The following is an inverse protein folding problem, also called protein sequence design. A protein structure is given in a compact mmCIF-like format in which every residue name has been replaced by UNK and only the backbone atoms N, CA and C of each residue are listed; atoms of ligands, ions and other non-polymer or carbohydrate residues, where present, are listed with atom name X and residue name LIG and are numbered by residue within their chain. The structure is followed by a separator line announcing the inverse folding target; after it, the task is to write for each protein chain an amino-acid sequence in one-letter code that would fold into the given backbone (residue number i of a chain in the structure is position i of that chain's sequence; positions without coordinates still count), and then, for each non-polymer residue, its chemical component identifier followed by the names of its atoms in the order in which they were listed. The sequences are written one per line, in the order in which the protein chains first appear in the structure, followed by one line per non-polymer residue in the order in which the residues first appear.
data_IF_128774321123
#
_entry.id   IF_128774321123
#
_cell.length_a   1.000
_cell.length_b   1.000
_cell.length_c   1.000
_cell.angle_alpha   90.00
_cell.angle_beta   90.00
_cell.angle_gamma   90.00
#
_symmetry.space_group_name_H-M   'P 1'
#
loop_
_entity.id
_entity.type
_entity.pdbx_description
1 polymer ?
#
# COMPACT_ATOMS: atom_id res chain seq x y z
N UNK A 1 -27.50 -6.73 11.32
CA UNK A 1 -26.35 -7.83 11.68
C UNK A 1 -25.76 -7.62 12.58
N UNK A 2 -24.80 -8.65 13.10
CA UNK A 2 -24.16 -8.69 14.63
C UNK A 2 -22.61 -9.11 14.49
N UNK A 3 -22.04 -8.99 14.66
CA UNK A 3 -20.53 -9.51 15.30
C UNK A 3 -19.57 -8.94 16.41
N UNK A 4 -18.67 -9.91 16.85
CA UNK A 4 -17.43 -9.49 17.56
C UNK A 4 -16.42 -8.19 17.16
N UNK A 5 -16.23 -8.17 16.36
CA UNK A 5 -15.45 -7.22 15.35
C UNK A 5 -16.33 -7.05 14.25
N UNK A 6 -16.61 -5.60 14.18
CA UNK A 6 -16.84 -4.95 13.06
C UNK A 6 -15.63 -3.91 12.34
N UNK A 7 -15.40 -4.62 11.36
CA UNK A 7 -13.94 -3.33 10.84
C UNK A 7 -14.35 -2.94 9.17
N UNK A 8 -13.82 -1.65 9.34
CA UNK A 8 -14.64 -0.44 8.43
C UNK A 8 -13.44 -0.27 7.59
N UNK A 9 -13.55 -1.05 6.08
CA UNK A 9 -12.14 -0.71 5.25
C UNK A 9 -11.48 -2.60 5.05
N UNK A 10 -11.51 -2.85 3.82
CA UNK A 10 -10.68 -3.78 3.47
C UNK A 10 -9.33 -4.20 2.98
N UNK A 11 -9.12 -2.58 2.97
CA UNK A 11 -7.62 -2.55 2.92
C UNK A 11 -6.62 -3.63 3.35
N UNK A 12 -5.37 -2.77 3.67
CA UNK A 12 -4.08 -4.06 3.83
C UNK A 12 -4.10 -3.80 5.41
N UNK A 13 -4.45 -3.11 6.38
CA UNK A 13 -4.80 -3.38 7.88
C UNK A 13 -6.10 -4.15 8.35
N UNK A 14 -7.58 -3.99 7.43
CA UNK A 14 -8.96 -4.56 7.78
C UNK A 14 -8.62 -5.59 7.35
N UNK A 15 -7.96 -6.20 6.34
CA UNK A 15 -7.29 -7.76 5.61
C UNK A 15 -7.14 -8.28 7.02
N UNK A 16 -5.85 -8.06 7.35
CA UNK A 16 -4.69 -8.57 8.30
C UNK A 16 -5.44 -8.90 9.85
N UNK A 17 -6.13 -7.66 10.17
CA UNK A 17 -7.03 -7.63 11.39
C UNK A 17 -7.95 -8.70 11.00
N UNK A 18 -8.75 -8.64 10.19
CA UNK A 18 -10.09 -9.68 9.76
C UNK A 18 -9.26 -11.43 10.19
N UNK A 19 -8.29 -11.74 9.33
CA UNK A 19 -7.45 -12.83 9.00
C UNK A 19 -7.54 -13.17 10.86
N UNK A 20 -6.62 -12.44 11.39
CA UNK A 20 -6.00 -12.55 12.53
C UNK A 20 -7.04 -12.36 14.02
N UNK A 21 -8.14 -11.49 13.86
CA UNK A 21 -9.02 -11.88 14.76
C UNK A 21 -10.23 -13.08 14.60
N UNK A 22 -10.40 -14.00 13.56
CA UNK A 22 -11.01 -15.31 13.37
C UNK A 22 -10.15 -16.09 13.19
N UNK A 23 -8.98 -15.99 13.49
CA UNK A 23 -7.81 -17.48 13.14
C UNK A 23 -8.30 -18.61 14.18
N UNK A 24 -8.34 -18.27 15.12
CA UNK A 24 -8.42 -19.12 16.62
C UNK A 24 -10.42 -19.61 15.77
N UNK A 25 -11.17 -19.38 15.39
CA UNK A 25 -12.78 -19.11 15.31
C UNK A 25 -13.35 -19.46 16.69
N UNK A 26 -13.08 -18.09 17.42
CA UNK A 26 -14.06 -18.01 18.86
C UNK A 26 -14.70 -16.66 18.32
N UNK A 27 -14.21 -15.88 17.59
CA UNK A 27 -14.54 -14.45 17.59
C UNK A 27 -15.46 -14.68 15.95
N UNK A 28 -16.11 -13.79 15.84
CA UNK A 28 -16.87 -13.65 14.50
C UNK A 28 -16.30 -12.14 14.37
N UNK A 29 -16.58 -11.87 12.74
CA UNK A 29 -15.71 -10.84 12.36
C UNK A 29 -16.80 -10.35 10.98
N UNK A 30 -17.22 -9.46 10.74
CA UNK A 30 -17.75 -8.46 10.04
C UNK A 30 -16.94 -7.74 9.26
N UNK A 31 -16.12 -7.65 7.63
CA UNK A 31 -15.64 -6.43 7.39
C UNK A 31 -16.66 -5.21 6.41
N UNK A 32 -16.85 -4.53 6.63
CA UNK A 32 -17.66 -3.03 5.65
C UNK A 32 -16.61 -2.71 4.40
N UNK A 33 -16.92 -2.85 3.27
CA UNK A 33 -16.21 -2.45 2.16
C UNK A 33 -16.97 -2.05 1.17
N UNK A 34 -16.59 -1.13 0.72
CA UNK A 34 -17.59 0.13 -0.63
C UNK A 34 -16.98 -0.40 -1.81
N UNK A 35 -15.71 -0.85 -1.85
CA UNK A 35 -15.43 -0.57 -3.43
C UNK A 35 -15.83 -2.06 -3.96
N UNK A 36 -15.91 -2.25 -5.21
CA UNK A 36 -15.72 -3.60 -5.76
C UNK A 36 -14.63 -4.44 -5.43
N UNK A 37 -14.95 -5.79 -6.32
CA UNK A 37 -13.72 -7.28 -5.98
C UNK A 37 -12.56 -6.68 -6.59
N UNK A 38 -11.85 -7.20 -6.59
CA UNK A 38 -10.48 -7.22 -6.79
C UNK A 38 -9.70 -8.49 -7.61
N UNK A 39 -10.65 -8.52 -8.46
CA UNK A 39 -11.17 -9.30 -10.12
C UNK A 39 -10.71 -8.52 -11.26
N UNK A 40 -10.37 -9.44 -12.03
CA UNK A 40 -9.55 -8.83 -13.59
C UNK A 40 -8.36 -8.60 -13.68
N UNK A 41 -7.83 -8.45 -15.24
CA UNK A 41 -6.18 -8.58 -15.35
C UNK A 41 -5.78 -6.89 -15.07
N UNK A 42 -6.77 -6.03 -15.15
CA UNK A 42 -6.28 -4.72 -14.69
C UNK A 42 -5.50 -4.38 -13.10
N UNK A 43 -6.23 -5.48 -12.39
CA UNK A 43 -6.00 -5.40 -10.70
C UNK A 43 -4.56 -6.52 -10.87
N UNK A 44 -4.97 -7.58 -11.35
CA UNK A 44 -4.26 -8.68 -11.18
C UNK A 44 -2.77 -8.55 -11.80
N UNK A 45 -2.64 -8.50 -13.24
CA UNK A 45 -1.49 -8.34 -14.09
C UNK A 45 -0.28 -6.79 -13.27
N UNK A 46 0.30 -7.38 -12.86
CA UNK A 46 1.65 -6.13 -11.87
C UNK A 46 2.32 -5.04 -13.14
N UNK A 47 2.28 -5.35 -14.18
CA UNK A 47 2.62 -4.41 -15.53
C UNK A 47 1.46 -3.39 -15.91
N UNK A 48 0.18 -3.76 -15.47
CA UNK A 48 -0.89 -2.63 -15.24
C UNK A 48 -0.90 -1.77 -14.25
N UNK A 49 -0.19 -1.61 -13.09
CA UNK A 49 -0.36 -0.89 -11.96
C UNK A 49 -1.02 0.42 -12.40
N UNK A 50 -0.14 1.28 -13.33
CA UNK A 50 -1.04 2.39 -13.41
C UNK A 50 -2.64 2.34 -13.85
N UNK A 51 -3.33 1.35 -14.36
CA UNK A 51 -4.28 1.60 -14.83
C UNK A 51 -5.48 1.61 -13.51
N UNK A 52 -5.16 1.15 -12.62
CA UNK A 52 -6.60 0.83 -11.43
C UNK A 52 -6.49 2.33 -10.96
N UNK A 53 -5.13 2.68 -10.22
CA UNK A 53 -5.07 4.00 -9.82
C UNK A 53 -5.73 5.56 -10.52
N UNK A 54 -5.76 5.11 -11.99
CA UNK A 54 -6.30 6.05 -12.83
C UNK A 54 -7.77 5.89 -13.14
N UNK A 55 -8.55 5.21 -12.76
CA UNK A 55 -9.84 4.34 -12.94
C UNK A 55 -10.78 4.78 -11.67
N UNK A 56 -11.80 5.45 -11.71
CA UNK A 56 -13.11 5.32 -10.87
C UNK A 56 -13.85 4.62 -10.34
N UNK A 57 -13.68 3.64 -10.79
CA UNK A 57 -14.08 2.28 -10.47
C UNK A 57 -13.19 1.65 -8.88
N UNK A 58 -11.70 1.96 -9.24
CA UNK A 58 -11.14 1.27 -8.41
C UNK A 58 -10.50 2.57 -7.31
N UNK A 59 -10.30 3.82 -7.78
CA UNK A 59 -10.09 5.12 -6.99
C UNK A 59 -10.86 5.55 -6.18
N UNK A 60 -10.82 6.51 -5.16
CA UNK A 60 -11.71 6.97 -4.81
C UNK A 60 -11.66 8.62 -5.35
N UNK A 61 -10.54 9.02 -6.09
CA UNK A 61 -10.52 10.14 -6.54
C UNK A 61 -10.05 11.52 -5.71
N UNK A 62 -9.08 11.19 -4.58
CA UNK A 62 -8.77 11.87 -4.01
C UNK A 62 -7.72 13.09 -4.45
N UNK A 63 -7.67 14.67 -4.20
CA UNK A 63 -6.77 15.18 -4.17
C UNK A 63 -6.50 16.11 -3.55
N UNK A 64 -5.29 16.87 -3.34
CA UNK A 64 -5.31 17.74 -1.99
C UNK A 64 -5.76 19.33 -2.77
N UNK A 65 -5.77 20.09 -1.75
CA UNK A 65 -6.04 21.21 -2.34
C UNK A 65 -4.70 22.01 -2.68
N UNK A 66 -4.85 22.96 -3.31
CA UNK A 66 -3.26 24.03 -4.07
C UNK A 66 -2.41 23.61 -3.14
N UNK A 67 -1.08 23.31 -3.21
CA UNK A 67 -0.76 23.50 -2.32
C UNK A 67 0.44 24.74 -2.36
N UNK A 68 0.77 25.46 -1.26
CA UNK A 68 1.56 27.32 -2.11
C UNK A 68 2.83 26.37 -2.08
N UNK A 69 3.86 25.68 -1.14
CA UNK A 69 5.10 25.48 -1.00
C UNK A 69 5.50 24.72 -2.51
N UNK A 70 4.30 24.15 -3.17
CA UNK A 70 4.80 23.52 -4.72
C UNK A 70 4.08 23.95 -5.99
N UNK A 71 4.40 26.14 -5.80
CA UNK A 71 3.72 26.40 -7.05
C UNK A 71 1.87 26.49 -6.91
N UNK A 72 1.20 26.20 -6.18
CA UNK A 72 -0.19 26.24 -6.09
C UNK A 72 -0.57 24.77 -6.49
N UNK A 73 0.38 24.03 -7.01
CA UNK A 73 -0.72 22.32 -7.49
C UNK A 73 -1.44 21.77 -6.85
N UNK A 74 -2.39 21.06 -7.03
CA UNK A 74 -3.08 19.97 -6.51
C UNK A 74 -2.55 18.47 -7.10
N UNK A 75 -2.15 17.74 -6.12
CA UNK A 75 -1.45 16.33 -5.65
C UNK A 75 -2.99 15.13 -6.26
N UNK A 76 -3.15 14.87 -7.60
CA UNK A 76 -3.79 13.56 -7.43
C UNK A 76 -3.21 12.43 -6.27
N UNK A 77 -4.04 12.13 -5.11
CA UNK A 77 -4.09 11.51 -4.51
C UNK A 77 -4.37 9.86 -4.40
N UNK A 78 -4.23 9.25 -5.01
CA UNK A 78 -4.82 7.58 -5.32
C UNK A 78 -5.12 6.71 -4.29
N UNK A 79 -6.62 6.67 -3.74
CA UNK A 79 -6.68 5.60 -2.85
C UNK A 79 -7.81 4.56 -3.41
N UNK A 80 -7.56 3.08 -3.30
CA UNK A 80 -8.18 2.09 -3.44
C UNK A 80 -9.47 2.14 -2.82
N UNK A 81 -10.81 2.15 -4.09
CA UNK A 81 -12.16 1.84 -3.76
C UNK A 81 -12.19 0.03 -3.93
N UNK A 82 -11.97 -0.51 -3.92
CA UNK A 82 -11.60 -1.96 -4.41
C UNK A 82 -11.59 -2.77 -2.73
N UNK A 83 -11.76 -4.18 -2.87
CA UNK A 83 -11.42 -4.73 -2.13
C UNK A 83 -10.30 -5.28 -2.15
N UNK A 84 -9.37 -5.48 -1.05
CA UNK A 84 -7.85 -4.78 -0.36
C UNK A 84 -7.17 -3.88 -0.35
N UNK A 85 -8.61 -2.43 -0.67
CA UNK A 85 -7.74 -1.54 -0.86
C UNK A 85 -6.61 -0.82 -1.58
N UNK A 86 -5.65 -0.28 -0.92
CA UNK A 86 -4.58 0.97 -1.59
C UNK A 86 -3.42 -0.63 -2.28
N UNK A 87 -3.85 -1.29 -1.31
CA UNK A 87 -2.83 -2.95 -2.08
C UNK A 87 -2.79 -3.38 -2.95
N UNK A 88 -4.37 -3.23 -3.33
CA UNK A 88 -4.91 -3.72 -4.98
C UNK A 88 -4.44 -2.87 -6.21
N UNK A 89 -4.36 -1.55 -5.95
CA UNK A 89 -4.15 -0.84 -6.95
C UNK A 89 -2.44 0.16 -6.40
N UNK A 90 -1.41 -0.11 -5.83
CA UNK A 90 -0.55 -0.13 -5.60
C UNK A 90 0.85 -0.14 -6.45
N UNK A 91 2.04 0.16 -6.63
CA UNK A 91 2.92 -0.65 -7.00
C UNK A 91 3.63 -1.43 -6.80
N UNK A 92 3.23 -2.53 -5.89
CA UNK A 92 3.71 -3.46 -5.50
C UNK A 92 4.66 -3.96 -4.86
N UNK A 93 5.14 -2.54 -4.69
CA UNK A 93 6.79 -2.51 -3.87
C UNK A 93 6.83 -2.86 -2.54
N UNK A 94 8.04 -3.89 -1.63
CA UNK A 94 7.74 -4.45 -0.64
C UNK A 94 9.01 -3.41 0.24
N UNK A 95 8.94 -2.75 0.84
CA UNK A 95 9.65 -2.11 1.90
C UNK A 95 9.58 -2.28 3.30
N UNK A 96 10.31 -2.36 4.19
CA UNK A 96 9.97 -2.19 5.33
C UNK A 96 10.66 -0.63 5.74
N UNK A 97 10.01 -0.23 6.98
CA UNK A 97 10.68 0.94 7.55
C UNK A 97 12.38 1.33 8.42
N UNK A 98 12.86 1.68 7.93
CA UNK A 98 14.20 1.57 8.76
C UNK A 98 14.37 1.60 10.23
N UNK A 99 15.03 0.79 10.92
CA UNK A 99 14.85 0.19 12.39
C UNK A 99 14.58 1.62 13.16
N UNK A 100 15.51 2.39 13.21
CA UNK A 100 15.50 4.17 13.59
C UNK A 100 13.82 4.62 13.56
N UNK A 101 13.20 4.52 12.03
CA UNK A 101 11.80 4.83 12.48
C UNK A 101 11.34 4.23 13.59
N UNK A 102 10.84 2.96 13.54
CA UNK A 102 10.47 2.70 14.71
C UNK A 102 11.13 2.91 16.50
N UNK A 103 11.86 2.99 16.35
CA UNK A 103 12.65 3.54 17.76
C UNK A 103 12.08 4.60 17.92
N UNK A 104 12.36 5.86 17.49
CA UNK A 104 11.61 6.61 17.40
C UNK A 104 10.15 7.24 17.74
N UNK A 105 9.33 6.31 16.78
CA UNK A 105 8.36 5.98 17.53
C UNK A 105 7.88 5.89 19.02
N UNK A 106 8.70 4.84 19.28
CA UNK A 106 8.65 4.30 20.27
C UNK A 106 9.33 5.75 21.50
N UNK A 107 10.05 5.90 20.82
CA UNK A 107 10.89 7.43 21.87
C UNK A 107 9.32 8.60 21.87
N UNK A 108 8.73 8.65 21.18
CA UNK A 108 8.05 9.76 20.59
C UNK A 108 6.45 9.31 21.49
N UNK A 109 6.56 8.33 22.37
CA UNK A 109 5.52 8.15 23.21
C UNK A 109 4.42 6.47 22.72
N UNK A 110 4.63 6.08 21.84
CA UNK A 110 4.24 4.58 20.90
C UNK A 110 4.76 3.53 21.53
N UNK A 111 4.59 3.26 23.19
CA UNK A 111 5.42 2.41 23.49
C UNK A 111 5.26 1.05 22.83
N UNK A 112 5.78 0.29 22.67
CA UNK A 112 5.91 -1.48 21.69
C UNK A 112 5.96 -1.50 20.62
N UNK A 113 5.77 -0.35 20.02
CA UNK A 113 6.25 0.16 18.65
C UNK A 113 7.68 0.51 18.17
N UNK A 114 8.60 0.11 19.15
CA UNK A 114 10.15 -0.15 18.66
C UNK A 114 10.22 -1.29 17.84
N UNK A 115 12.25 -0.70 17.14
CA UNK A 115 11.87 -2.35 15.61
C UNK A 115 12.21 -3.53 16.22
N UNK A 116 12.63 -3.51 17.45
CA UNK A 116 12.66 -5.21 18.16
C UNK A 116 11.39 -5.28 18.65
N UNK A 117 10.33 -4.54 19.06
CA UNK A 117 8.30 -5.15 19.11
C UNK A 117 8.25 -5.30 17.99
N UNK A 118 8.26 -4.88 16.81
CA UNK A 118 7.62 -4.77 15.51
C UNK A 118 8.42 -5.82 14.77
N UNK A 119 9.47 -6.23 14.62
CA UNK A 119 10.07 -7.69 13.39
C UNK A 119 9.79 -8.36 14.06
N UNK A 120 9.00 -9.08 15.00
CA UNK A 120 8.68 -10.70 15.03
C UNK A 120 7.22 -10.64 14.13
N UNK A 121 6.64 -9.13 14.25
CA UNK A 121 5.02 -9.38 13.24
C UNK A 121 6.07 -8.82 12.04
N UNK A 122 6.62 -8.44 11.25
CA UNK A 122 7.06 -8.65 10.09
C UNK A 122 7.30 -10.11 9.74
N UNK A 123 8.06 -10.44 10.68
CA UNK A 123 8.60 -11.94 10.19
C UNK A 123 7.05 -13.03 10.31
N UNK A 124 6.24 -12.97 11.13
CA UNK A 124 5.08 -13.64 10.90
C UNK A 124 4.21 -12.90 10.11
N UNK A 125 4.16 -12.13 9.19
CA UNK A 125 3.52 -11.37 7.90
C UNK A 125 3.98 -11.79 6.69
N UNK A 126 5.00 -12.20 6.84
CA UNK A 126 6.06 -12.29 5.31
C UNK A 126 6.34 -13.50 4.96
N UNK A 127 6.36 -14.41 3.74
CA UNK A 127 6.98 -15.30 3.33
C UNK A 127 8.05 -15.10 1.96
N UNK A 128 8.99 -14.90 2.29
CA UNK A 128 10.59 -14.49 1.61
C UNK A 128 11.38 -15.29 2.28
N UNK A 129 12.05 -15.89 0.72
CA UNK A 129 12.99 -17.25 0.53
C UNK A 129 14.52 -16.62 0.17
N UNK A 130 14.43 -14.97 0.11
CA UNK A 130 15.63 -14.48 -0.55
C UNK A 130 16.38 -13.97 0.17
N UNK A 131 15.45 -13.01 1.26
CA UNK A 131 16.42 -12.30 2.43
C UNK A 131 17.57 -13.32 3.65
N UNK A 132 17.76 -12.27 4.87
CA UNK A 132 18.90 -12.67 5.78
C UNK A 132 18.29 -13.56 6.71
N UNK A 133 18.84 -14.57 7.23
CA UNK A 133 18.14 -15.21 8.40
C UNK A 133 18.18 -14.73 9.46
N UNK A 134 16.91 -14.69 10.32
CA UNK A 134 17.14 -14.28 11.77
C UNK A 134 15.65 -12.93 11.61
N UNK A 135 16.22 -12.05 10.17
CA UNK A 135 15.40 -10.61 10.01
C UNK A 135 14.45 -11.24 9.06
N UNK A 136 14.38 -12.41 8.12
CA UNK A 136 13.14 -12.51 7.58
C UNK A 136 12.33 -13.71 7.89
N UNK A 137 10.78 -13.47 7.41
CA UNK A 137 9.94 -14.84 7.25
C UNK A 137 9.60 -15.39 6.49
N UNK A 138 9.32 -16.56 6.53
CA UNK A 138 9.52 -17.71 5.00
C UNK A 138 7.92 -18.63 5.05
N UNK A 139 6.92 -18.18 6.14
CA UNK A 139 5.94 -18.45 6.84
C UNK A 139 4.55 -17.51 6.30
N UNK A 140 4.74 -16.59 6.06
CA UNK A 140 3.45 -15.89 6.74
C UNK A 140 2.89 -15.47 4.76
N UNK A 141 1.57 -15.33 5.41
CA UNK A 141 0.39 -14.95 4.19
C UNK A 141 0.75 -13.54 3.39
N UNK A 142 2.12 -13.32 3.28
CA UNK A 142 2.51 -12.40 2.11
C UNK A 142 3.44 -12.41 1.50
N UNK A 143 3.48 -13.21 0.36
CA UNK A 143 4.41 -13.68 -0.50
C UNK A 143 5.37 -12.63 -0.92
N UNK A 144 6.61 -12.57 -0.67
CA UNK A 144 7.44 -11.98 -1.39
C UNK A 144 8.38 -12.22 -2.35
N UNK A 145 8.61 -12.13 -3.35
CA UNK A 145 9.46 -12.01 -4.29
C UNK A 145 10.78 -10.93 -4.55
N UNK A 146 11.88 -11.28 -5.27
CA UNK A 146 12.50 -10.12 -6.00
C UNK A 146 12.66 -10.08 -7.29
N UNK A 147 12.91 -9.29 -8.04
CA UNK A 147 12.25 -8.78 -9.20
C UNK A 147 13.71 -9.60 -9.89
N UNK A 148 13.18 -10.24 -11.54
CA UNK A 148 14.55 -11.01 -12.01
C UNK A 148 15.96 -10.67 -12.60
N UNK A 149 15.28 -8.68 -12.84
CA UNK A 149 16.50 -8.17 -13.27
C UNK A 149 17.34 -8.67 -14.50
N UNK A 150 16.46 -9.19 -15.62
CA UNK A 150 16.77 -9.58 -16.69
C UNK A 150 16.91 -8.19 -17.65
N UNK A 151 16.54 -6.91 -17.45
CA UNK A 151 17.30 -5.94 -18.27
C UNK A 151 18.42 -5.45 -17.62
N UNK A 152 19.57 -5.35 -18.76
CA UNK A 152 21.03 -5.12 -18.06
C UNK A 152 20.89 -3.43 -17.26
N UNK A 153 19.90 -2.96 -17.51
CA UNK A 153 19.85 -1.29 -16.95
C UNK A 153 19.95 -1.59 -15.25
N UNK A 154 19.23 -2.45 -14.99
CA UNK A 154 19.14 -3.45 -13.44
C UNK A 154 20.58 -3.22 -12.76
N UNK A 155 21.48 -4.38 -13.36
CA UNK A 155 22.76 -4.00 -13.13
C UNK A 155 23.45 -2.93 -13.14
N UNK A 156 23.33 -2.08 -14.35
CA UNK A 156 24.19 -1.03 -14.68
C UNK A 156 23.82 0.20 -13.48
N UNK A 157 22.61 0.45 -13.14
CA UNK A 157 21.75 0.67 -11.98
C UNK A 157 23.13 0.62 -10.52
N UNK A 158 23.33 -0.65 -10.29
CA UNK A 158 23.73 -1.12 -9.00
C UNK A 158 25.05 -0.84 -9.17
N UNK A 159 25.65 -1.61 -10.22
CA UNK A 159 27.13 -0.82 -10.95
C UNK A 159 27.82 0.49 -10.33
N UNK A 160 26.72 1.00 -11.42
CA UNK A 160 26.69 2.95 -10.92
C UNK A 160 27.03 3.33 -9.83
N UNK A 161 25.92 3.28 -8.57
CA UNK A 161 26.02 3.34 -7.36
C UNK A 161 27.32 3.37 -6.45
N UNK A 162 27.76 1.86 -6.84
CA UNK A 162 29.04 1.53 -6.23
C UNK A 162 30.81 1.86 -6.64
N UNK A 163 30.14 2.19 -8.63
CA UNK A 163 31.40 2.89 -8.52
C UNK A 163 31.60 4.24 -8.48
N UNK A 164 30.22 4.77 -8.16
CA UNK A 164 30.04 6.09 -6.96
C UNK A 164 30.48 6.17 -5.51
N UNK A 165 30.90 5.12 -4.81
CA UNK A 165 31.50 4.65 -3.61
C UNK A 165 30.29 4.19 -2.46
N UNK A 166 28.94 3.85 -2.87
CA UNK A 166 28.36 3.79 -2.34
C UNK A 166 28.09 1.66 -2.05
N UNK A 167 27.44 1.58 -0.70
CA UNK A 167 28.05 -0.21 -0.78
C UNK A 167 26.36 -0.64 -1.57
N UNK A 168 26.98 -1.74 -1.91
CA UNK A 168 25.55 -2.69 -3.15
C UNK A 168 24.95 -4.07 -1.31
N UNK A 169 24.12 -3.91 -1.77
CA UNK A 169 23.01 -4.18 -0.45
C UNK A 169 22.41 -5.81 -1.51
N UNK A 170 22.11 -6.83 -0.92
CA UNK A 170 21.24 -8.10 -1.16
C UNK A 170 20.26 -7.93 -0.36
N UNK A 171 20.13 -7.12 0.72
CA UNK A 171 18.53 -7.51 1.73
C UNK A 171 18.66 -6.15 2.39
N UNK A 172 17.54 -5.36 1.62
CA UNK A 172 17.39 -3.98 2.40
C UNK A 172 16.21 -3.60 3.30
N UNK A 173 15.86 -5.19 3.23
CA UNK A 173 14.65 -5.51 4.71
C UNK A 173 15.62 -6.44 5.48
N UNK A 174 16.60 -6.68 5.62
CA UNK A 174 17.46 -7.37 6.17
C UNK A 174 18.07 -6.82 7.58
N UNK A 175 19.44 -6.62 7.73
CA UNK A 175 19.91 -6.22 9.35
C UNK A 175 20.70 -4.50 8.92
N UNK A 176 20.48 -4.48 7.16
CA UNK A 176 21.04 -3.18 6.76
C UNK A 176 20.50 -2.94 5.82
N UNK A 177 19.83 -1.68 5.86
CA UNK A 177 18.98 -1.29 4.62
C UNK A 177 19.73 -0.12 3.79
N UNK A 178 20.66 0.63 3.90
CA UNK A 178 21.72 1.26 3.70
C UNK A 178 22.22 0.54 2.00
N UNK A 179 22.13 0.88 0.78
CA UNK A 179 23.29 0.47 -0.55
C UNK A 179 21.93 0.22 -1.68
N UNK A 180 22.61 0.46 -2.80
CA UNK A 180 22.19 -0.80 -3.85
C UNK A 180 22.10 -1.77 -3.99
N UNK A 181 20.76 -2.43 -4.30
CA UNK A 181 20.25 -3.95 -4.51
C UNK A 181 18.95 -4.39 -5.01
N UNK A 182 18.84 -5.70 -5.12
CA UNK A 182 17.52 -6.04 -6.13
C UNK A 182 16.33 -5.32 -5.08
N UNK A 183 14.94 -5.28 -6.05
CA UNK A 183 13.81 -4.78 -5.73
C UNK A 183 13.16 -5.90 -5.10
N UNK A 184 12.52 -5.97 -3.70
CA UNK A 184 11.11 -6.91 -3.77
C UNK A 184 9.86 -6.18 -3.72
N UNK A 185 9.29 -7.06 -4.34
CA UNK A 185 7.57 -7.60 -5.08
C UNK A 185 6.75 -7.94 -4.37
N UNK A 186 5.61 -7.30 -3.78
CA UNK A 186 4.73 -8.15 -3.23
C UNK A 186 3.70 -8.60 -5.01
N UNK A 187 4.74 -9.73 -4.77
CA UNK A 187 3.73 -11.02 -6.16
C UNK A 187 4.23 -12.31 -6.15
N UNK A 188 2.99 -12.94 -6.41
CA UNK A 188 3.29 -13.66 -6.63
C UNK A 188 2.70 -15.21 -7.64
N UNK A 189 3.27 -15.89 -8.14
CA UNK A 189 2.60 -16.43 -9.38
C UNK A 189 2.29 -15.91 -10.39
N UNK A 190 3.41 -14.61 -10.30
CA UNK A 190 3.19 -13.47 -11.82
C UNK A 190 1.94 -12.65 -11.20
N UNK A 191 1.32 -12.78 -10.71
CA UNK A 191 0.13 -12.00 -10.23
C UNK A 191 0.20 -11.00 -9.32
N UNK A 192 -0.37 -9.60 -8.54
CA UNK A 192 -0.53 -8.87 -7.58
C UNK A 192 -0.86 -9.63 -6.37
N UNK A 193 -0.13 -9.50 -4.94
CA UNK A 193 -0.56 -10.29 -4.16
C UNK A 193 -0.82 -9.20 -2.82
N UNK A 194 -1.78 -8.81 -3.18
CA UNK A 194 -2.89 -7.88 -2.34
C UNK A 194 -3.12 -7.95 -1.07
N UNK A 195 -3.18 -7.43 -0.23
CA UNK A 195 -3.62 -7.90 1.09
C UNK A 195 -5.10 -8.35 1.38
N UNK A 196 -5.67 -8.33 0.03
CA UNK A 196 -6.60 -8.97 -0.09
C UNK A 196 -6.38 -10.90 -0.35
N UNK A 197 -5.78 -11.23 -1.17
CA UNK A 197 -5.21 -12.37 -1.73
C UNK A 197 -4.33 -12.83 -0.64
N UNK A 198 -3.22 -12.38 0.21
CA UNK A 198 -2.56 -12.71 1.29
C UNK A 198 -3.66 -12.96 2.29
N UNK A 199 -4.48 -11.87 2.91
CA UNK A 199 -5.21 -12.15 4.32
C UNK A 199 -6.88 -12.69 4.16
N UNK A 200 -7.38 -11.68 3.31
CA UNK A 200 -9.21 -11.28 3.29
C UNK A 200 -9.68 -12.58 2.70
N UNK A 201 -9.09 -13.04 1.65
CA UNK A 201 -9.96 -13.94 0.81
C UNK A 201 -9.58 -15.37 1.85
N UNK A 202 -8.76 -15.71 2.70
CA UNK A 202 -8.32 -16.71 3.12
C UNK A 202 -8.98 -16.78 4.38
N UNK A 203 -9.31 -15.65 4.96
CA UNK A 203 -9.94 -15.46 6.16
C UNK A 203 -11.35 -15.53 5.81
N UNK A 204 -12.41 -15.00 4.58
CA UNK A 204 -13.69 -15.31 4.40
C UNK A 204 -13.77 -16.89 3.71
N UNK A 205 -13.15 -17.75 3.80
CA UNK A 205 -13.46 -19.04 3.77
C UNK A 205 -13.68 -19.99 5.26
N UNK A 206 -13.49 -19.01 6.16
CA UNK A 206 -13.72 -19.44 7.30
C UNK A 206 -15.37 -19.24 7.99
N UNK A 207 -16.39 -19.65 8.51
CA UNK A 207 -17.59 -19.71 9.11
C UNK A 207 -18.13 -18.38 9.45
N UNK A 208 -16.86 -17.78 10.70
CA UNK A 208 -17.03 -16.90 11.27
C UNK A 208 -16.41 -15.04 10.76
N UNK A 209 -16.36 -15.13 9.21
CA UNK A 209 -16.06 -14.18 8.91
C UNK A 209 -16.97 -13.96 7.37
N UNK A 210 -17.64 -12.60 7.23
CA UNK A 210 -18.18 -12.07 6.43
C UNK A 210 -17.87 -10.40 6.02
N UNK A 211 -18.22 -10.59 4.73
CA UNK A 211 -17.67 -8.95 3.80
C UNK A 211 -18.79 -8.79 3.46
N UNK A 212 -19.43 -7.61 3.91
CA UNK A 212 -20.28 -6.26 3.45
C UNK A 212 -20.20 -5.78 2.69
N UNK A 213 -20.92 -5.43 1.47
CA UNK A 213 -20.81 -4.33 0.59
C UNK A 213 -21.51 -3.03 0.97
N UNK A 214 -21.14 -1.78 1.39
CA UNK A 214 -21.58 -0.61 1.68
C UNK A 214 -20.57 0.40 2.58
N UNK A 215 -20.92 1.89 2.32
CA UNK A 215 -20.29 2.75 2.58
C UNK A 215 -20.65 3.03 4.11
N UNK A 216 -19.52 2.87 4.79
CA UNK A 216 -19.58 3.43 6.49
C UNK A 216 -19.72 4.73 6.41
N UNK A 217 -20.93 5.24 7.09
CA UNK A 217 -21.68 7.08 7.02
C UNK A 217 -21.42 6.69 8.80
N UNK A 218 -21.46 6.19 9.80
CA UNK A 218 -21.39 6.99 10.75
C UNK A 218 -20.85 5.65 12.21
N UNK A 219 -20.31 6.14 13.00
CA UNK A 219 -19.94 5.16 14.06
C UNK A 219 -20.95 5.11 15.26
N UNK A 220 -21.91 4.11 15.89
CA UNK A 220 -22.89 4.46 16.28
C UNK A 220 -22.47 4.32 18.05
N UNK A 221 -22.44 5.05 18.63
CA UNK A 221 -22.29 5.62 19.74
C UNK A 221 -23.40 5.16 20.61
N UNK A 222 -22.97 4.78 22.22
CA UNK A 222 -23.78 4.49 23.07
C UNK A 222 -23.11 5.30 24.35
N UNK A 223 -23.13 6.57 24.86
CA UNK A 223 -22.33 7.32 25.23
C UNK A 223 -20.82 7.48 25.04
N UNK A 224 -20.19 6.67 25.32
CA UNK A 224 -18.85 6.76 24.93
C UNK A 224 -18.00 5.81 23.81
N UNK A 225 -19.27 4.69 24.30
CA UNK A 225 -18.66 3.30 23.82
C UNK A 225 -19.28 2.71 21.86
N UNK A 226 -18.35 2.91 21.22
CA UNK A 226 -18.64 2.17 19.62
C UNK A 226 -18.68 0.70 19.72
N UNK A 227 -20.34 0.88 19.54
CA UNK A 227 -21.47 -0.41 19.70
C UNK A 227 -21.90 -0.75 17.97
N UNK A 228 -21.46 -0.32 17.16
CA UNK A 228 -21.62 -0.62 16.03
C UNK A 228 -20.99 0.75 14.83
N UNK A 229 -21.83 0.52 13.19
CA UNK A 229 -21.17 1.22 12.54
C UNK A 229 -22.44 1.00 11.36
N UNK A 230 -23.21 2.75 11.39
CA UNK A 230 -24.04 2.87 10.53
C UNK A 230 -23.28 2.56 9.05
N UNK A 231 -23.75 1.78 7.97
CA UNK A 231 -24.27 2.31 6.53
C UNK A 231 -24.92 2.30 5.53
N UNK A 232 -24.59 2.55 4.33
CA UNK A 232 -25.05 2.59 3.15
C UNK A 232 -25.10 1.79 2.29
N UNK A 233 -26.30 0.96 1.72
CA UNK A 233 -26.30 0.11 0.67
C UNK A 233 -27.17 0.59 -0.59
N UNK A 234 -27.05 1.21 -1.67
CA UNK A 234 -27.87 1.83 -2.86
C UNK A 234 -28.50 2.69 -1.62
N UNK A 235 -29.44 2.42 -1.51
CA UNK A 235 -30.64 3.68 -1.04
C UNK A 235 -31.20 3.10 0.22
N UNK A 236 -30.42 2.17 0.70
CA UNK A 236 -30.79 1.18 1.99
C UNK A 236 -30.05 2.17 3.41
N UNK A 237 -30.31 2.27 4.38
CA UNK A 237 -29.28 2.28 5.33
C UNK A 237 -30.21 1.46 6.57
N UNK A 238 -28.43 0.49 7.05
CA UNK A 238 -28.47 0.03 8.17
C UNK A 238 -27.42 -0.14 9.28
N UNK A 239 -27.83 -0.84 10.39
CA UNK A 239 -26.60 -0.51 11.22
C UNK A 239 -26.22 -2.06 11.82
N UNK A 240 -24.48 -2.29 11.72
CA UNK A 240 -23.77 -3.56 11.64
C UNK A 240 -23.30 -3.07 13.38
N UNK A 241 -24.14 -4.04 13.95
CA UNK A 241 -23.62 -4.12 15.87
C UNK A 241 -22.83 -4.91 16.10
N UNK A 242 -21.25 -4.39 17.10
CA UNK A 242 -19.94 -4.86 17.40
C UNK A 242 -20.40 -5.43 18.54
N UNK A 243 -20.11 -6.06 19.18
CA UNK A 243 -20.42 -6.60 20.45
C UNK A 243 -19.05 -6.85 21.45
N UNK A 244 -17.81 -6.31 20.87
CA UNK A 244 -16.50 -6.04 21.42
C UNK A 244 -16.15 -4.64 20.83
N UNK A 245 -16.11 -4.33 20.12
CA UNK A 245 -14.95 -3.76 19.15
C UNK A 245 -15.34 -2.95 17.93
N UNK A 246 -15.11 -1.75 16.94
CA UNK A 246 -15.65 -1.16 15.88
C UNK A 246 -14.12 -0.80 15.52
N UNK A 247 -13.45 -1.52 14.64
CA UNK A 247 -12.10 -1.00 13.99
C UNK A 247 -12.30 -0.56 12.70
N UNK A 248 -11.52 0.65 12.93
CA UNK A 248 -11.52 1.75 11.57
C UNK A 248 -10.16 1.58 10.97
N UNK A 249 -10.23 1.08 9.56
CA UNK A 249 -8.95 0.70 8.55
C UNK A 249 -9.60 0.90 7.39
N UNK A 250 -10.21 2.38 6.98
CA UNK A 250 -10.56 3.08 6.07
C UNK A 250 -9.79 3.92 5.28
N UNK A 251 -8.41 3.57 5.44
CA UNK A 251 -7.49 4.56 4.79
C UNK A 251 -7.08 5.68 5.80
N UNK A 252 -5.72 6.66 5.64
CA UNK A 252 -5.02 7.78 6.11
C UNK A 252 -6.16 9.09 6.01
N UNK A 253 -7.19 8.84 4.78
CA UNK A 253 -8.10 10.02 4.87
C UNK A 253 -9.48 9.31 5.06
N UNK A 254 -10.12 8.14 4.57
CA UNK A 254 -11.41 8.25 5.02
C UNK A 254 -11.33 7.67 6.86
N UNK A 255 -10.40 7.19 7.11
CA UNK A 255 -10.43 6.79 9.03
C UNK A 255 -10.92 8.46 9.57
N UNK A 256 -9.99 9.27 9.52
CA UNK A 256 -10.59 10.76 10.59
C UNK A 256 -12.02 11.04 9.63
N UNK A 257 -12.18 10.92 8.33
CA UNK A 257 -13.22 11.28 7.91
C UNK A 257 -14.33 10.97 8.51
N UNK A 258 -14.09 9.42 9.07
CA UNK A 258 -15.35 8.73 9.53
C UNK A 258 -15.30 9.34 11.17
N UNK A 259 -14.36 9.53 11.67
CA UNK A 259 -14.05 9.48 13.12
C UNK A 259 -14.91 11.32 13.38
N UNK A 260 -14.72 12.08 12.45
CA UNK A 260 -15.37 13.50 12.74
C UNK A 260 -16.41 13.42 12.20
N UNK A 261 -17.17 12.76 10.83
CA UNK A 261 -18.81 12.34 10.60
C UNK A 261 -19.37 11.76 11.58
N UNK A 262 -19.12 11.19 13.03
CA UNK A 262 -19.13 10.54 13.89
C UNK A 262 -19.23 11.27 15.33
N UNK A 263 -18.18 12.58 15.14
CA UNK A 263 -18.47 13.90 15.93
C UNK A 263 -17.03 13.46 17.45
N UNK A 264 -15.78 12.52 16.33
CA UNK A 264 -14.99 12.97 17.14
C UNK A 264 -14.20 13.14 16.42
N UNK A 265 -13.49 14.10 16.55
CA UNK A 265 -12.48 15.62 15.82
C UNK A 265 -11.82 16.75 16.82
N UNK A 266 -11.84 17.88 15.20
CA UNK A 266 -11.63 19.39 15.67
C UNK A 266 -12.68 19.94 16.53
N UNK A 267 -13.37 20.73 17.76
CA UNK A 267 -14.33 20.97 18.04
C UNK A 267 -14.95 22.16 16.75
N UNK A 268 -13.62 22.95 16.75
CA UNK A 268 -14.38 24.24 15.86
C UNK A 268 -15.12 23.56 14.83
N UNK A 269 -14.08 22.69 14.28
CA UNK A 269 -14.21 22.51 12.57
C UNK A 269 -15.59 21.49 12.80
N UNK A 270 -15.89 20.90 13.50
CA UNK A 270 -16.80 19.77 13.58
C UNK A 270 -18.17 20.45 13.74
N UNK A 271 -18.32 21.90 14.57
CA UNK A 271 -19.13 23.10 14.45
C UNK A 271 -19.56 23.80 13.46
N UNK A 272 -18.67 24.04 12.69
CA UNK A 272 -18.66 24.87 10.99
C UNK A 272 -19.35 23.89 10.20
N UNK A 273 -19.30 22.79 10.38
CA UNK A 273 -19.79 21.68 9.68
C UNK A 273 -21.34 21.20 10.35
N UNK A 274 -21.64 21.61 11.38
CA UNK A 274 -23.11 21.16 11.82
C UNK A 274 -22.81 20.16 13.03
N UNK A 275 -22.11 19.52 13.01
CA UNK A 275 -21.64 18.02 13.57
C UNK A 275 -21.73 18.46 15.28
N UNK A 276 -22.08 17.53 15.59
CA UNK A 276 -22.24 17.91 16.98
C UNK A 276 -21.08 16.87 18.01
N UNK A 277 -20.49 17.99 18.29
CA UNK A 277 -19.32 17.47 19.18
C UNK A 277 -19.74 16.36 20.56
N UNK A 278 -18.89 14.49 20.00
CA UNK A 278 -18.92 13.94 21.03
C UNK A 278 -17.83 13.90 21.37
N UNK A 279 -16.94 14.13 20.81
CA UNK A 279 -15.06 13.73 21.44
C UNK A 279 -14.21 14.69 20.59
N UNK A 280 -13.73 15.88 22.04
CA UNK A 280 -12.83 17.20 20.88
C UNK A 280 -11.56 16.31 20.89
N UNK A 281 -10.75 16.28 19.88
CA UNK A 281 -9.83 15.22 19.55
C UNK A 281 -9.07 16.34 18.53
N UNK A 282 -8.57 16.83 18.88
CA UNK A 282 -7.51 18.07 17.83
C UNK A 282 -6.83 17.15 16.91
N UNK A 283 -6.05 16.49 17.08
CA UNK A 283 -5.53 15.64 16.16
C UNK A 283 -5.81 15.09 14.75
N UNK A 284 -7.01 14.91 15.09
CA UNK A 284 -7.91 13.56 14.20
C UNK A 284 -7.94 14.79 12.35
N UNK A 285 -7.51 13.52 11.80
CA UNK A 285 -7.03 14.45 10.35
C UNK A 285 -5.94 15.65 10.26
N UNK A 286 -5.11 15.86 11.73
CA UNK A 286 -4.38 16.38 11.16
C UNK A 286 -2.59 15.62 10.91
N UNK A 287 -1.81 16.30 10.16
CA UNK A 287 -0.26 16.11 10.27
C UNK A 287 -0.05 14.76 9.32
N UNK A 288 -1.37 14.69 8.08
CA UNK A 288 -0.76 13.72 7.26
C UNK A 288 0.64 14.13 6.48
N UNK A 289 1.33 13.00 5.74
CA UNK A 289 2.48 13.56 5.47
C UNK A 289 2.54 12.58 4.13
N UNK A 290 3.43 12.50 3.40
CA UNK A 290 3.04 11.67 2.38
C UNK A 290 4.83 11.90 2.21
N UNK A 291 5.14 10.66 0.59
CA UNK A 291 6.73 10.76 0.47
C UNK A 291 7.13 12.11 -0.93
N UNK A 292 7.89 12.88 -0.77
CA UNK A 292 8.18 13.60 -2.03
C UNK A 292 9.17 12.65 -2.51
N UNK A 293 8.52 12.82 -4.25
CA UNK A 293 9.20 12.34 -5.30
C UNK A 293 9.67 13.07 -5.91
N UNK A 294 10.67 12.87 -6.97
CA UNK A 294 10.84 13.77 -7.93
C UNK A 294 11.65 12.46 -8.87
N UNK A 295 11.06 12.62 -10.44
CA UNK A 295 11.52 11.84 -11.12
C UNK A 295 13.36 12.44 -11.86
N UNK A 296 13.88 11.40 -12.01
CA UNK A 296 15.54 12.08 -12.71
C UNK A 296 15.44 11.15 -13.99
N UNK A 297 15.19 11.24 -14.69
CA UNK A 297 15.23 10.48 -16.18
C UNK A 297 16.44 11.04 -17.12
N UNK A 298 16.76 10.27 -17.76
CA UNK A 298 18.42 10.03 -18.48
C UNK A 298 17.67 9.56 -20.09
N UNK A 299 18.39 10.11 -21.32
CA UNK A 299 18.39 9.14 -22.40
C UNK A 299 18.86 8.30 -22.50
N UNK A 300 18.42 6.90 -23.04
CA UNK A 300 19.20 5.64 -22.95
C UNK A 300 19.70 5.82 -24.87
N UNK A 301 21.00 5.84 -24.87
CA UNK A 301 21.53 5.53 -26.10
C UNK A 301 21.86 4.44 -26.58
N UNK A 302 21.26 3.03 -26.38
CA UNK A 302 20.85 1.81 -26.88
C UNK A 302 19.19 1.64 -26.60
N UNK A 303 18.94 0.64 -27.44
CA UNK A 303 17.34 0.19 -27.84
C UNK A 303 17.63 -0.82 -26.54
N UNK A 304 17.66 -0.42 -25.36
CA UNK A 304 17.74 -1.67 -24.31
C UNK A 304 16.47 -1.32 -23.39
N UNK A 305 15.81 -0.54 -23.27
CA UNK A 305 14.57 -0.10 -22.47
C UNK A 305 13.70 -0.77 -22.88
N UNK A 306 12.27 -0.77 -21.88
CA UNK A 306 11.02 -1.12 -21.59
C UNK A 306 10.47 -0.03 -23.21
N UNK A 307 11.09 0.81 -23.94
CA UNK A 307 10.23 1.56 -24.52
C UNK A 307 9.82 0.71 -25.89
N UNK A 308 10.72 -0.10 -25.96
CA UNK A 308 10.22 -0.93 -27.57
C UNK A 308 9.08 -1.92 -27.55
N UNK A 309 8.93 -1.87 -25.89
CA UNK A 309 7.49 -2.73 -25.91
C UNK A 309 6.24 -2.11 -25.08
N UNK A 310 6.27 -0.50 -25.27
CA UNK A 310 5.19 0.07 -25.52
C UNK A 310 4.06 0.14 -26.37
N UNK A 311 4.65 -0.19 -27.50
CA UNK A 311 3.57 -0.63 -28.52
C UNK A 311 2.61 -0.80 -28.38
N UNK A 312 1.77 -1.15 -29.59
CA UNK A 312 0.42 -1.95 -29.34
C UNK A 312 0.24 -3.70 -29.47
N UNK A 313 1.09 -3.98 -30.31
CA UNK A 313 1.49 -5.27 -30.58
C UNK A 313 2.06 -6.31 -29.50
N UNK A 314 3.16 -4.73 -28.86
CA UNK A 314 3.93 -5.65 -28.15
C UNK A 314 2.77 -6.06 -26.42
N UNK A 315 2.33 -4.59 -26.14
CA UNK A 315 1.16 -4.39 -24.96
C UNK A 315 0.35 -6.18 -25.09
N UNK A 316 -0.52 -6.38 -26.31
CA UNK A 316 -0.93 -7.26 -26.43
C UNK A 316 -0.54 -8.50 -26.45
N UNK A 317 0.85 -8.82 -27.24
CA UNK A 317 1.31 -10.12 -26.67
C UNK A 317 1.92 -10.44 -25.55
N UNK A 318 1.96 -9.29 -24.63
CA UNK A 318 2.47 -9.17 -22.94
C UNK A 318 1.29 -9.42 -22.42
N UNK A 319 -0.24 -9.03 -22.44
CA UNK A 319 -1.16 -9.07 -22.04
C UNK A 319 -1.20 -10.54 -22.33
N UNK A 320 -1.52 -11.21 -23.62
CA UNK A 320 -1.77 -12.74 -23.62
C UNK A 320 -0.55 -13.57 -22.92
N UNK A 321 0.39 -13.30 -23.03
CA UNK A 321 1.47 -14.42 -22.45
C UNK A 321 0.90 -14.45 -20.88
N UNK A 322 1.06 -12.95 -20.44
CA UNK A 322 0.23 -12.99 -19.33
C UNK A 322 -0.86 -13.32 -18.65
N UNK A 323 -2.27 -13.72 -19.55
CA UNK A 323 -3.31 -14.17 -19.38
C UNK A 323 -3.94 -15.32 -18.98
N UNK A 324 -2.50 -16.08 -20.45
CA UNK A 324 -2.38 -17.57 -20.22
C UNK A 324 -1.78 -18.32 -19.61
N UNK A 325 -0.45 -17.66 -19.09
CA UNK A 325 1.18 -18.32 -18.62
C UNK A 325 0.95 -17.57 -17.31
N UNK A 326 0.31 -16.24 -16.79
CA UNK A 326 1.29 -15.51 -15.66
C UNK A 326 2.52 -15.42 -15.53
N UNK A 327 3.24 -14.92 -16.89
CA UNK A 327 4.59 -14.86 -17.10
C UNK A 327 5.13 -14.23 -17.93
N UNK A 328 6.50 -13.52 -18.43
CA UNK A 328 6.76 -12.58 -19.09
C UNK A 328 6.67 -11.11 -18.23
N UNK A 329 7.01 -10.65 -19.11
CA UNK A 329 6.87 -8.30 -19.02
C UNK A 329 5.77 -8.19 -17.82
N UNK A 330 4.61 -9.08 -18.47
CA UNK A 330 3.27 -8.25 -17.34
C UNK A 330 3.42 -9.11 -16.04
N UNK A 331 4.42 -9.98 -15.68
CA UNK A 331 4.21 -10.87 -14.39
C UNK A 331 5.03 -10.13 -13.39
N UNK A 332 5.85 -8.76 -13.81
CA UNK A 332 6.56 -7.85 -13.36
C UNK A 332 5.69 -6.55 -12.83
N UNK A 333 6.00 -5.55 -12.08
CA UNK A 333 5.95 -4.39 -11.58
C UNK A 333 7.00 -3.41 -12.62
N UNK A 334 8.41 -3.99 -13.10
CA UNK A 334 9.36 -3.46 -13.25
C UNK A 334 10.33 -2.70 -12.56
N UNK A 335 9.63 -2.54 -11.14
CA UNK A 335 11.06 -1.68 -10.01
C UNK A 335 11.05 -3.03 -9.75
N UNK A 336 12.70 -3.42 -10.14
CA UNK A 336 13.42 -4.54 -9.84
C UNK A 336 14.91 -4.14 -9.17
N UNK A 337 15.23 -2.79 -9.54
CA UNK A 337 16.04 -2.09 -8.28
C UNK A 337 16.09 -1.18 -7.48
N UNK A 338 16.73 -0.88 -6.56
CA UNK A 338 16.43 0.32 -5.60
C UNK A 338 17.47 0.23 -4.78
N UNK A 339 17.84 1.66 -4.24
CA UNK A 339 18.90 2.49 -3.58
C UNK A 339 18.36 2.69 -2.30
N UNK A 340 18.86 2.90 -1.05
CA UNK A 340 18.90 3.55 0.54
C UNK A 340 20.03 3.94 0.51
N UNK A 341 20.08 5.65 0.41
CA UNK A 341 21.22 6.18 0.66
C UNK A 341 21.12 7.57 1.72
N UNK A 342 22.40 7.63 2.38
CA UNK A 342 22.28 9.21 2.84
C UNK A 342 22.70 10.25 2.22
N UNK A 343 21.90 11.26 2.14
CA UNK A 343 21.98 12.69 0.92
C UNK A 343 23.30 13.26 1.68
N UNK A 344 23.78 13.09 2.40
CA UNK A 344 24.91 13.67 3.08
C UNK A 344 26.09 13.45 4.28
N UNK A 345 27.05 13.51 4.51
CA UNK A 345 27.71 13.25 5.72
C UNK A 345 27.19 13.51 6.94
N UNK A 346 27.22 12.59 8.25
CA UNK A 346 26.44 12.53 9.17
C UNK A 346 25.05 12.79 9.29
N UNK A 347 24.59 12.21 8.70
CA UNK A 347 23.06 11.71 8.31
C UNK A 347 23.05 10.45 8.92
N UNK A 348 21.70 9.91 9.88
CA UNK A 348 22.27 8.61 10.63
C UNK A 348 22.11 7.49 10.13
N UNK A 349 21.09 7.43 8.98
CA UNK A 349 20.15 6.37 8.53
C UNK A 349 20.01 7.00 6.64
N UNK A 350 19.43 6.40 5.78
CA UNK A 350 18.99 6.83 4.76
C UNK A 350 18.26 7.41 5.14
N UNK A 351 17.90 8.44 4.07
CA UNK A 351 16.82 9.32 3.74
C UNK A 351 16.49 9.39 2.19
N UNK A 352 16.76 9.00 1.46
CA UNK A 352 16.62 9.02 0.13
C UNK A 352 16.53 7.41 -0.58
N UNK A 353 15.34 7.19 -0.99
CA UNK A 353 14.84 6.02 -1.77
C UNK A 353 14.94 5.76 -2.99
N UNK A 354 15.88 4.93 -3.47
CA UNK A 354 15.51 5.37 -5.43
C UNK A 354 14.99 4.11 -5.83
N UNK A 355 14.07 4.50 -7.02
CA UNK A 355 13.10 3.25 -7.73
C UNK A 355 13.59 3.42 -9.02
N UNK A 356 13.99 2.70 -9.22
CA UNK A 356 14.62 2.52 -10.37
C UNK A 356 13.80 1.94 -11.65
N UNK A 357 13.61 2.46 -12.84
CA UNK A 357 12.70 1.73 -13.86
C UNK A 357 13.13 1.91 -15.15
N UNK A 358 13.36 0.78 -15.83
CA UNK A 358 14.43 1.06 -17.38
C UNK A 358 13.26 1.50 -18.05
N UNK A 359 12.44 2.19 -17.90
CA UNK A 359 11.88 3.35 -18.55
C UNK A 359 11.55 4.54 -18.44
N UNK A 360 11.34 5.92 -19.20
CA UNK A 360 11.47 6.75 -18.62
C UNK A 360 9.95 7.43 -18.80
N UNK A 361 9.25 7.49 -17.71
CA UNK A 361 7.74 7.46 -17.94
C UNK A 361 7.33 8.44 -16.70
N UNK A 362 5.98 8.99 -16.57
CA UNK A 362 5.05 9.38 -15.40
C UNK A 362 5.04 8.28 -14.75
N UNK A 363 5.14 8.01 -13.60
CA UNK A 363 4.74 6.69 -12.62
C UNK A 363 2.96 6.49 -12.74
N UNK A 364 2.30 7.73 -12.91
CA UNK A 364 1.18 7.37 -12.95
C UNK A 364 0.38 6.62 -14.31
N UNK A 365 1.40 6.96 -15.20
CA UNK A 365 0.98 6.52 -16.64
C UNK A 365 0.65 7.47 -17.35
N UNK A 366 0.25 9.18 -17.13
CA UNK A 366 -0.52 9.91 -17.72
C UNK A 366 0.28 11.02 -18.93
N UNK A 367 1.97 10.53 -18.88
CA UNK A 367 2.92 10.87 -19.85
C UNK A 367 3.51 9.59 -20.51
N UNK A 368 3.43 9.14 -21.93
CA UNK A 368 3.99 8.29 -22.32
C UNK A 368 5.63 8.79 -22.99
N UNK A 369 6.59 7.54 -22.79
CA UNK A 369 7.73 7.66 -23.21
C UNK A 369 7.67 8.34 -24.72
N UNK A 370 8.59 9.39 -24.92
CA UNK A 370 8.91 10.09 -26.47
C UNK A 370 9.97 9.01 -26.86
N UNK A 371 11.11 8.81 -26.03
CA UNK A 371 12.46 7.93 -26.61
C UNK A 371 12.76 6.51 -25.76
N UNK A 372 13.70 6.22 -26.17
CA UNK A 372 14.59 5.37 -25.25
C UNK A 372 15.14 6.06 -23.74
N UNK A 373 14.63 5.65 -22.70
CA UNK A 373 15.32 6.39 -21.61
C UNK A 373 15.10 5.48 -20.53
N UNK A 374 15.18 6.07 -19.06
CA UNK A 374 15.41 5.13 -17.57
C UNK A 374 15.15 6.71 -16.48
N UNK A 375 14.81 6.68 -15.56
CA UNK A 375 14.71 6.77 -14.44
C UNK A 375 15.00 6.10 -13.44
#
# INVERSE_FOLDING_TARGET
MEADFVIVGSGSAGSAMAYRLSEDGRHSVIVIEFGGPDIGPLIQMPAALSFPMNMETYDWGFSTEPEPHIGGRSLVTPRGKVVGGSSSINGMVYVRGHARDYDHWSESGARGWSYADVLPYFKRMENSHGGQDGWRGTDGPLHIQRGRRDNPLFKAFVDAGHQAGFEVTEDYNGQKQEGFGPMEQTIHNGRRWSAANAYLKPALKRPNVKLVKGLARKIVLEGKRAVGVEIEAGRTFSTIRARREVIIAASSINSPKLLMLSGIGPAAQLKEHGIDVVADRPGVGQNLQDHLEVYIQQECTQPITLYSKLNLFSKAMIGAQWLFFKSGDGATNHFESAAFVRSKAGIEYPDIQYHFLPVAIRYDGKAAAQSHGFQ
#
